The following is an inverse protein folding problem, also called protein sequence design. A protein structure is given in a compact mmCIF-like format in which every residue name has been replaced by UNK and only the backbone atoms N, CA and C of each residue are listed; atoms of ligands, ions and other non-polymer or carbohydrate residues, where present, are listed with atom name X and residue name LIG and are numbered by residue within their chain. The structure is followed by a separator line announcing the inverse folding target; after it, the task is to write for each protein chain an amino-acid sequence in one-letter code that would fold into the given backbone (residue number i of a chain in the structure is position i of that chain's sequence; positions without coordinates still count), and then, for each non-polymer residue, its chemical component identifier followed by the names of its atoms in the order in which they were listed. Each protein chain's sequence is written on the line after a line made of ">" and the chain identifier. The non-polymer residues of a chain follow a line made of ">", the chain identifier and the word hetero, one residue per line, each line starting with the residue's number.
data_IF_820173164691
#
_entry.id   IF_820173164691
#
_cell.length_a   1.000
_cell.length_b   1.000
_cell.length_c   1.000
_cell.angle_alpha   90.00
_cell.angle_beta   90.00
_cell.angle_gamma   90.00
#
_symmetry.space_group_name_H-M   'P 1'
#
loop_
_entity.id
_entity.type
_entity.pdbx_description
1 polymer ?
#
# COMPACT_ATOMS: atom_id res chain seq x y z
N UNK A 1 -29.19 -2.30 17.65
CA UNK A 1 -28.22 -1.01 17.22
C UNK A 1 -26.69 -2.41 17.45
N UNK A 2 -25.62 -2.21 16.57
CA UNK A 2 -24.58 -2.71 17.69
C UNK A 2 -23.74 -1.72 18.94
N UNK A 3 -23.59 -2.42 19.44
CA UNK A 3 -22.95 -1.64 20.59
C UNK A 3 -21.82 -0.63 20.33
N UNK A 4 -21.92 0.46 21.12
CA UNK A 4 -20.88 1.60 20.69
C UNK A 4 -21.31 2.55 19.75
N UNK A 5 -22.65 2.54 18.93
CA UNK A 5 -23.02 3.32 17.87
C UNK A 5 -23.80 4.51 18.69
N UNK A 6 -24.24 3.95 19.55
CA UNK A 6 -25.28 4.47 20.54
C UNK A 6 -25.02 6.08 21.46
N UNK A 7 -23.84 6.11 21.48
CA UNK A 7 -23.19 7.45 22.21
C UNK A 7 -21.79 7.60 21.36
N UNK A 8 -21.51 7.69 20.07
CA UNK A 8 -21.10 8.30 19.32
C UNK A 8 -21.53 9.83 18.86
N UNK A 9 -21.17 10.64 19.10
CA UNK A 9 -21.67 12.05 19.05
C UNK A 9 -21.10 13.17 17.56
N UNK A 10 -19.66 12.20 17.11
CA UNK A 10 -19.25 12.84 15.91
C UNK A 10 -17.78 12.15 15.73
N UNK A 11 -17.74 11.93 14.50
CA UNK A 11 -16.71 11.42 13.34
C UNK A 11 -16.16 12.38 12.57
N UNK A 12 -14.93 12.06 13.08
CA UNK A 12 -13.96 13.23 12.09
C UNK A 12 -12.92 12.06 11.54
N UNK A 13 -13.05 12.63 10.37
CA UNK A 13 -12.35 11.74 9.09
C UNK A 13 -10.99 12.31 8.45
N UNK A 14 -9.95 12.21 8.85
CA UNK A 14 -8.90 12.58 8.11
C UNK A 14 -8.14 11.70 6.82
N UNK A 15 -8.24 12.51 5.67
CA UNK A 15 -7.21 11.58 4.66
C UNK A 15 -6.62 12.04 4.42
N UNK A 16 -5.21 10.71 4.47
CA UNK A 16 -4.15 10.82 4.06
C UNK A 16 -3.74 10.74 2.54
N UNK A 17 -2.80 11.17 2.34
CA UNK A 17 -2.77 11.26 0.52
C UNK A 17 -1.56 10.35 0.06
N UNK A 18 -1.11 9.87 -0.97
CA UNK A 18 -0.56 9.16 -1.64
C UNK A 18 1.05 8.39 -0.79
N UNK A 19 0.09 7.55 0.01
CA UNK A 19 1.06 6.85 1.17
C UNK A 19 0.15 5.10 1.28
N UNK A 20 0.93 4.50 0.84
CA UNK A 20 0.15 2.82 0.83
C UNK A 20 0.65 2.10 2.17
N UNK A 21 -0.32 1.49 2.57
CA UNK A 21 -0.24 0.62 4.49
C UNK A 21 0.92 0.57 4.33
N UNK A 22 1.76 -0.38 3.26
CA UNK A 22 3.13 -0.78 4.23
C UNK A 22 4.03 0.32 3.64
N UNK A 23 4.11 1.17 2.93
CA UNK A 23 5.13 2.73 3.34
C UNK A 23 4.74 3.22 5.00
N UNK A 24 4.11 3.22 5.85
CA UNK A 24 3.23 3.87 6.63
C UNK A 24 3.31 2.87 7.64
N UNK A 25 2.85 1.57 7.72
CA UNK A 25 2.85 1.08 9.05
C UNK A 25 2.72 -0.70 8.57
N UNK A 26 3.08 -0.94 7.78
CA UNK A 26 3.88 -2.70 6.93
C UNK A 26 5.08 -2.64 8.25
N UNK A 27 6.26 -2.21 8.58
CA UNK A 27 6.74 -2.16 9.70
C UNK A 27 6.53 -2.62 10.93
N UNK A 28 5.21 -2.25 11.16
CA UNK A 28 4.72 -2.57 12.29
C UNK A 28 4.54 -4.35 12.53
N UNK A 29 4.08 -4.90 11.09
CA UNK A 29 4.23 -6.29 11.53
C UNK A 29 5.48 -7.40 12.75
N UNK A 30 6.43 -6.36 12.17
CA UNK A 30 7.78 -6.81 13.28
C UNK A 30 7.54 -7.05 14.81
N UNK A 31 6.37 -5.94 15.38
CA UNK A 31 6.10 -5.51 16.53
C UNK A 31 4.79 -6.43 17.02
N UNK A 32 4.13 -6.33 16.24
CA UNK A 32 2.51 -7.39 16.18
C UNK A 32 1.83 -8.20 14.61
N UNK A 33 2.48 -9.50 15.01
CA UNK A 33 2.00 -10.70 13.61
C UNK A 33 0.79 -10.20 13.03
N UNK A 34 -0.18 -9.84 14.14
CA UNK A 34 -1.91 -9.44 13.42
C UNK A 34 -1.63 -8.70 11.96
N UNK A 35 -0.82 -7.76 11.90
CA UNK A 35 -0.49 -6.50 11.28
C UNK A 35 -0.19 -7.25 9.62
N UNK A 36 -1.26 -7.52 8.63
CA UNK A 36 -0.77 -7.56 7.32
C UNK A 36 0.09 -6.24 6.66
N UNK A 37 1.26 -6.81 6.91
CA UNK A 37 2.29 -5.80 6.31
C UNK A 37 3.48 -6.42 6.06
N UNK A 38 5.00 -5.76 5.92
CA UNK A 38 5.84 -6.26 5.13
C UNK A 38 6.39 -7.79 5.99
N UNK A 39 7.02 -8.72 5.12
CA UNK A 39 7.42 -9.65 5.05
C UNK A 39 8.27 -9.55 4.32
N UNK A 40 9.80 -10.54 4.43
CA UNK A 40 10.43 -11.25 3.46
C UNK A 40 9.84 -12.24 2.60
N UNK A 41 9.64 -12.50 1.20
CA UNK A 41 10.56 -11.61 0.71
C UNK A 41 10.25 -10.66 -0.84
N UNK A 42 9.35 -9.55 -0.02
CA UNK A 42 8.71 -8.70 -1.34
C UNK A 42 9.91 -7.88 -2.16
N UNK A 43 9.46 -7.60 -3.05
CA UNK A 43 10.13 -6.73 -3.86
C UNK A 43 9.30 -6.57 -5.23
N UNK A 44 9.94 -5.33 -6.01
CA UNK A 44 9.24 -4.95 -7.23
C UNK A 44 10.51 -4.57 -8.22
N UNK A 45 10.09 -5.27 -9.83
CA UNK A 45 11.29 -5.14 -10.76
C UNK A 45 11.65 -3.25 -10.76
N UNK A 46 12.78 -2.74 -10.88
CA UNK A 46 12.86 -1.82 -11.89
C UNK A 46 12.70 -1.83 -13.23
N UNK A 47 13.11 -0.39 -14.03
CA UNK A 47 12.75 -0.15 -15.43
C UNK A 47 14.02 -1.30 -16.30
N UNK A 48 14.62 -2.05 -15.49
CA UNK A 48 15.34 -2.90 -15.89
C UNK A 48 15.36 -4.48 -15.83
N UNK A 49 14.34 -4.41 -14.39
CA UNK A 49 13.85 -6.21 -14.39
C UNK A 49 14.47 -6.62 -13.14
N UNK A 50 15.70 -5.69 -12.56
CA UNK A 50 16.34 -6.40 -11.58
C UNK A 50 15.36 -6.12 -10.30
N UNK A 51 15.22 -6.78 -9.53
CA UNK A 51 14.24 -6.69 -8.60
C UNK A 51 14.91 -5.89 -7.75
N UNK A 52 14.42 -4.78 -6.63
CA UNK A 52 14.10 -3.76 -5.85
C UNK A 52 13.86 -4.38 -4.20
N UNK A 53 14.05 -4.68 -3.66
CA UNK A 53 13.01 -4.71 -1.93
C UNK A 53 12.97 -3.54 -1.04
N UNK A 54 11.99 -3.51 -0.70
CA UNK A 54 11.48 -2.28 0.34
C UNK A 54 12.89 -2.09 1.25
N UNK A 55 13.34 -1.27 1.83
CA UNK A 55 14.03 -0.65 2.64
C UNK A 55 13.91 0.67 3.56
N UNK A 56 14.03 0.21 4.96
CA UNK A 56 14.02 0.87 6.12
C UNK A 56 14.28 2.74 5.46
N UNK A 57 14.73 3.32 4.22
CA UNK A 57 15.67 3.98 4.10
C UNK A 57 14.74 5.59 4.13
N UNK A 58 13.06 5.45 4.33
CA UNK A 58 12.30 6.45 4.16
C UNK A 58 12.61 7.94 5.03
N UNK A 59 12.84 8.68 4.61
CA UNK A 59 13.52 9.97 5.59
C UNK A 59 11.23 10.78 5.74
N UNK A 60 11.59 12.04 6.42
CA UNK A 60 10.67 12.87 6.35
C UNK A 60 10.40 13.63 5.02
N UNK A 61 9.39 13.32 3.91
CA UNK A 61 9.06 14.11 2.99
C UNK A 61 8.22 14.61 2.25
N UNK A 62 6.94 15.63 2.12
CA UNK A 62 5.77 15.83 1.34
C UNK A 62 6.05 15.13 0.49
N UNK A 63 5.33 15.91 -0.92
CA UNK A 63 5.60 14.85 -1.66
C UNK A 63 7.17 14.28 -2.28
N UNK A 64 6.81 12.90 -2.89
CA UNK A 64 7.72 12.01 -3.21
C UNK A 64 8.38 12.61 -4.69
N UNK A 65 9.62 12.34 -4.71
CA UNK A 65 10.25 12.69 -6.30
C UNK A 65 10.96 12.05 -6.05
N UNK A 66 11.01 11.28 -7.21
CA UNK A 66 10.11 11.22 -8.28
C UNK A 66 8.22 10.93 -7.23
N UNK A 67 7.45 11.24 -8.06
CA UNK A 67 6.57 10.69 -6.72
C UNK A 67 5.84 9.47 -8.12
N UNK A 68 5.26 8.63 -7.79
CA UNK A 68 4.87 7.32 -7.98
C UNK A 68 3.60 7.30 -8.73
N UNK A 69 3.17 7.13 -10.23
CA UNK A 69 2.43 7.50 -10.76
C UNK A 69 1.06 6.42 -9.61
N UNK A 70 -0.10 7.22 -9.55
CA UNK A 70 -1.37 6.72 -8.98
C UNK A 70 -2.69 7.08 -9.32
N UNK A 71 -2.46 7.28 -10.73
CA UNK A 71 -3.63 7.44 -11.55
C UNK A 71 -4.40 5.57 -11.72
N UNK A 72 -5.28 5.54 -12.21
CA UNK A 72 -5.74 4.49 -12.30
C UNK A 72 -5.43 3.41 -12.82
N UNK A 73 -4.89 3.62 -14.27
CA UNK A 73 -4.66 2.78 -15.69
C UNK A 73 -2.74 2.41 -15.16
N UNK A 74 -1.98 3.03 -14.15
CA UNK A 74 -0.51 2.47 -13.24
C UNK A 74 -1.24 1.45 -12.24
N UNK A 75 -1.96 1.90 -11.68
CA UNK A 75 -2.45 1.16 -10.45
C UNK A 75 -2.90 -0.17 -10.65
N UNK A 76 -4.19 -0.20 -12.22
CA UNK A 76 -4.28 -1.36 -12.51
C UNK A 76 -3.31 -1.91 -13.44
N UNK A 77 -2.36 -1.58 -14.03
CA UNK A 77 -1.22 -2.79 -14.12
C UNK A 77 -0.02 -3.06 -13.05
N UNK A 78 -0.36 -2.19 -12.13
CA UNK A 78 0.58 -2.53 -11.08
C UNK A 78 -0.17 -4.35 -10.04
N UNK A 79 -1.72 -4.14 -9.77
CA UNK A 79 -2.33 -4.72 -9.33
C UNK A 79 -2.89 -6.55 -10.65
N UNK A 80 -2.58 -6.20 -11.56
CA UNK A 80 -3.21 -6.84 -12.45
C UNK A 80 -1.84 -7.61 -13.91
N UNK A 81 -1.10 -6.80 -13.60
CA UNK A 81 0.12 -7.20 -14.54
C UNK A 81 -0.07 -6.98 -16.40
N UNK A 82 -1.38 -5.64 -16.14
CA UNK A 82 -2.13 -5.52 -17.42
C UNK A 82 -2.79 -6.58 -17.86
N UNK A 83 -3.34 -7.86 -17.03
CA UNK A 83 -4.38 -8.51 -17.57
C UNK A 83 -5.39 -7.82 -17.85
N UNK A 84 -6.16 -7.33 -18.89
CA UNK A 84 -7.55 -7.28 -19.12
C UNK A 84 -8.83 -8.06 -18.96
N UNK A 85 -8.94 -9.13 -19.03
CA UNK A 85 -9.31 -9.93 -19.42
C UNK A 85 -10.76 -10.30 -18.15
N UNK A 86 -12.28 -10.35 -18.18
CA UNK A 86 -12.94 -10.67 -17.33
C UNK A 86 -12.64 -11.64 -16.13
N UNK A 87 -12.73 -11.20 -15.14
CA UNK A 87 -12.24 -12.13 -13.80
C UNK A 87 -11.05 -12.03 -13.70
N UNK A 88 -10.32 -11.28 -14.19
CA UNK A 88 -8.93 -11.21 -14.08
C UNK A 88 -8.64 -11.16 -12.13
N UNK A 89 -7.42 -11.85 -11.46
CA UNK A 89 -7.13 -11.50 -10.21
C UNK A 89 -5.73 -11.10 -10.01
N UNK A 90 -6.10 -10.31 -8.95
CA UNK A 90 -4.60 -9.59 -8.45
C UNK A 90 -3.17 -10.31 -8.40
N UNK A 91 -2.35 -9.95 -9.21
CA UNK A 91 -1.19 -10.93 -8.90
C UNK A 91 -0.68 -10.99 -7.40
N UNK A 92 -0.33 -12.18 -7.35
CA UNK A 92 0.57 -12.26 -5.77
C UNK A 92 1.59 -11.36 -5.71
N UNK A 93 1.11 -10.64 -5.03
CA UNK A 93 2.52 -9.83 -5.12
C UNK A 93 3.83 -10.53 -3.69
#
# INVERSE_FOLDING_TARGET
>A
MPTGLDQLKHIVVLMMENRSFDHMLGSLKAVDARIDGVSDPLSNPDTTGALIKPQALAEFQGQLNPDPDHHFPAVDIQIFGGDTSPGRICRDL
#
